data_IF_940227128476
#
_entry.id   IF_940227128476
#
_cell.length_a   1.000
_cell.length_b   1.000
_cell.length_c   1.000
_cell.angle_alpha   90.00
_cell.angle_beta   90.00
_cell.angle_gamma   90.00
#
_symmetry.space_group_name_H-M   'P 1'
#
loop_
_entity.id
_entity.type
_entity.pdbx_description
1 polymer ?
#
# COMPACT_ATOMS: atom_id res chain seq x y z
N UNK A 1 28.48 0.74 -0.56
CA UNK A 1 27.45 0.63 0.49
C UNK A 1 27.16 2.42 0.49
N UNK A 2 26.51 2.36 -0.53
CA UNK A 2 24.76 3.67 -0.29
C UNK A 2 24.36 3.47 1.24
N UNK A 3 24.24 4.48 2.15
CA UNK A 3 23.93 5.07 2.78
C UNK A 3 22.51 4.79 2.07
N UNK A 4 21.52 4.05 2.56
CA UNK A 4 19.79 4.04 2.11
C UNK A 4 19.42 5.25 2.29
N UNK A 5 19.71 6.49 1.16
CA UNK A 5 18.65 7.50 1.16
C UNK A 5 17.32 7.11 1.37
N UNK A 6 16.93 8.49 1.90
CA UNK A 6 14.85 8.63 2.05
C UNK A 6 14.65 8.16 0.72
N UNK A 7 13.83 7.18 0.80
CA UNK A 7 13.00 6.74 -0.46
C UNK A 7 11.77 7.72 -0.19
N UNK A 8 12.07 8.51 -1.78
CA UNK A 8 10.93 9.47 -1.51
C UNK A 8 9.53 9.12 -2.61
N UNK A 9 8.57 9.04 -2.19
CA UNK A 9 7.35 8.50 -2.91
C UNK A 9 7.00 9.60 -3.72
N UNK A 10 7.21 9.26 -5.36
CA UNK A 10 6.40 9.86 -6.75
C UNK A 10 5.08 10.68 -6.40
N UNK A 11 5.23 12.01 -6.59
CA UNK A 11 3.60 12.77 -6.78
C UNK A 11 2.43 11.62 -6.98
N UNK A 12 2.50 10.60 -8.44
CA UNK A 12 1.69 10.22 -8.88
C UNK A 12 1.47 8.98 -8.55
N UNK A 13 2.61 8.10 -7.68
CA UNK A 13 1.62 7.40 -6.60
C UNK A 13 1.01 7.58 -5.13
N UNK A 14 1.49 8.73 -4.74
CA UNK A 14 1.01 9.31 -4.21
C UNK A 14 -1.02 10.04 -4.08
N UNK A 15 -0.72 10.55 -5.45
CA UNK A 15 -2.78 10.55 -5.94
C UNK A 15 -3.25 9.46 -6.22
N UNK A 16 -2.43 8.21 -6.13
CA UNK A 16 -3.32 7.22 -6.94
C UNK A 16 -2.96 7.03 -8.02
N UNK A 17 -2.63 8.29 -9.18
CA UNK A 17 -2.99 8.13 -10.43
C UNK A 17 -2.02 7.28 -11.28
N UNK A 18 -1.17 6.34 -10.90
CA UNK A 18 -0.58 4.93 -11.14
C UNK A 18 -1.93 3.92 -11.04
N UNK A 19 -2.46 3.68 -10.19
CA UNK A 19 -3.30 2.75 -9.62
C UNK A 19 -4.24 2.44 -10.61
N UNK A 20 -5.08 1.35 -10.88
CA UNK A 20 -5.68 0.87 -11.95
C UNK A 20 -6.87 1.60 -12.06
N UNK A 21 -7.93 1.84 -12.77
CA UNK A 21 -9.11 2.83 -13.27
C UNK A 21 -10.23 2.32 -12.23
N UNK A 22 -10.27 0.72 -12.36
CA UNK A 22 -11.34 0.26 -11.35
C UNK A 22 -11.41 0.27 -10.35
N UNK A 23 -10.04 1.02 -9.33
CA UNK A 23 -9.81 1.62 -7.79
C UNK A 23 -11.01 2.83 -8.06
N UNK A 24 -10.43 3.86 -8.53
CA UNK A 24 -11.03 5.25 -8.69
C UNK A 24 -12.82 5.37 -9.06
N UNK A 25 -12.86 4.36 -9.64
CA UNK A 25 -14.31 3.91 -10.25
C UNK A 25 -15.05 3.40 -8.87
N UNK A 26 -14.10 2.57 -7.95
CA UNK A 26 -15.20 1.67 -6.91
C UNK A 26 -15.29 3.20 -5.74
N UNK A 27 -14.35 3.63 -5.59
CA UNK A 27 -13.99 4.64 -4.67
C UNK A 27 -15.14 5.63 -5.28
N UNK A 28 -15.85 6.10 -5.86
CA UNK A 28 -16.38 6.82 -6.49
C UNK A 28 -18.00 6.16 -6.39
N UNK A 29 -17.99 4.79 -6.37
CA UNK A 29 -19.24 4.31 -6.45
C UNK A 29 -19.89 4.15 -4.69
N UNK A 30 -18.53 3.88 -3.67
CA UNK A 30 -18.81 3.82 -2.58
C UNK A 30 -19.07 5.20 -1.93
N UNK A 31 -18.59 5.86 -2.21
CA UNK A 31 -18.71 7.72 -1.28
C UNK A 31 -20.28 8.11 -2.32
N UNK A 32 -20.20 7.53 -3.23
CA UNK A 32 -22.12 8.05 -3.92
C UNK A 32 -23.16 7.02 -3.00
N UNK A 33 -22.74 6.19 -2.43
CA UNK A 33 -23.78 5.12 -1.95
C UNK A 33 -23.35 5.56 -0.05
N UNK A 34 -22.53 6.12 0.17
CA UNK A 34 -22.24 6.51 1.39
C UNK A 34 -21.58 5.56 2.31
N UNK A 35 -20.88 4.77 1.74
CA UNK A 35 -20.57 3.04 2.20
C UNK A 35 -18.96 3.59 2.50
N UNK A 36 -18.64 3.15 3.95
CA UNK A 36 -17.28 3.10 4.34
C UNK A 36 -16.55 2.48 4.76
N UNK A 37 -16.45 0.96 4.31
CA UNK A 37 -16.53 0.18 5.27
C UNK A 37 -14.97 0.04 6.03
N UNK A 38 -15.10 -0.52 7.29
CA UNK A 38 -13.66 -1.26 7.36
C UNK A 38 -13.31 -2.98 6.97
N UNK A 39 -12.48 -2.85 6.65
CA UNK A 39 -11.47 -4.34 5.89
C UNK A 39 -10.14 -4.57 6.20
N UNK A 40 -10.10 -5.57 5.79
CA UNK A 40 -8.38 -6.27 6.11
C UNK A 40 -8.13 -6.73 4.63
N UNK A 41 -6.92 -6.53 4.41
CA UNK A 41 -6.55 -6.79 2.91
C UNK A 41 -5.67 -7.55 3.47
N UNK A 42 -5.29 -8.82 2.77
CA UNK A 42 -4.12 -9.38 2.69
C UNK A 42 -3.58 -9.92 1.58
N UNK A 43 -2.27 -9.48 1.04
CA UNK A 43 -1.31 -9.98 -0.12
C UNK A 43 -0.93 -11.79 0.12
N UNK A 44 -0.71 -12.42 -0.57
CA UNK A 44 -0.14 -13.59 -0.96
C UNK A 44 0.73 -13.71 -1.97
N UNK A 45 1.40 -14.42 -2.34
CA UNK A 45 2.13 -15.14 -3.75
C UNK A 45 1.61 -16.47 -4.14
N UNK A 46 1.59 -16.08 -5.24
CA UNK A 46 1.36 -17.41 -5.75
C UNK A 46 2.27 -18.56 -6.28
N UNK A 47 3.70 -18.37 -6.30
CA UNK A 47 4.94 -18.60 -6.61
C UNK A 47 5.93 -18.26 -5.97
N UNK A 48 7.13 -19.24 -5.17
CA UNK A 48 8.46 -19.06 -3.95
C UNK A 48 9.16 -17.85 -4.72
N UNK A 49 9.53 -17.25 -3.64
CA UNK A 49 9.81 -16.36 -4.26
C UNK A 49 10.60 -15.64 -2.64
N UNK A 50 11.71 -14.53 -2.93
CA UNK A 50 12.35 -13.68 -1.76
C UNK A 50 11.41 -12.33 -1.80
N UNK A 51 10.89 -12.25 -0.29
CA UNK A 51 10.07 -11.14 -0.49
C UNK A 51 10.60 -9.79 -0.17
N UNK A 52 10.87 -8.90 -0.22
CA UNK A 52 11.18 -7.61 -0.80
C UNK A 52 10.32 -5.99 -1.56
N UNK A 53 11.05 -5.03 -0.95
CA UNK A 53 10.33 -3.67 -1.21
C UNK A 53 9.39 -3.25 -0.30
N UNK A 54 8.95 -4.03 1.22
CA UNK A 54 8.23 -3.58 2.29
C UNK A 54 8.50 -1.80 3.17
N UNK A 55 9.55 -1.69 2.86
CA UNK A 55 10.03 -0.09 3.42
C UNK A 55 9.68 0.93 2.60
N UNK A 56 9.45 0.53 1.16
CA UNK A 56 9.27 1.70 0.43
C UNK A 56 7.28 1.50 0.54
N UNK A 57 6.60 0.42 0.81
CA UNK A 57 5.60 0.04 1.27
C UNK A 57 4.64 0.42 2.39
N UNK A 58 5.60 0.58 3.54
CA UNK A 58 5.62 1.18 4.74
C UNK A 58 5.66 2.68 4.48
N UNK A 59 7.00 3.74 4.02
CA UNK A 59 6.13 4.45 3.91
C UNK A 59 5.07 5.35 3.15
N UNK A 60 4.83 4.59 1.92
CA UNK A 60 3.60 4.85 1.25
C UNK A 60 2.65 5.04 2.08
N UNK A 61 2.14 3.83 2.92
CA UNK A 61 0.70 3.60 3.83
C UNK A 61 1.07 4.74 4.91
N UNK A 62 2.39 4.76 5.24
CA UNK A 62 2.30 5.67 6.66
C UNK A 62 1.90 7.32 6.07
N UNK A 63 1.59 7.76 4.82
CA UNK A 63 1.37 8.93 4.39
C UNK A 63 0.21 8.82 3.92
N UNK A 64 -0.29 7.61 3.48
CA UNK A 64 -2.15 8.11 2.77
C UNK A 64 -3.22 7.39 3.49
N UNK A 65 -2.59 6.70 4.68
CA UNK A 65 -3.42 6.11 5.63
C UNK A 65 -3.57 6.81 6.81
N UNK A 66 -5.05 7.29 7.55
CA UNK A 66 -5.47 7.81 8.55
C UNK A 66 -4.37 7.44 9.68
N UNK A 67 -3.97 8.56 10.61
CA UNK A 67 -3.49 8.49 11.28
C UNK A 67 -3.60 7.80 12.49
N UNK A 68 -5.50 7.09 13.09
CA UNK A 68 -6.09 6.00 13.59
C UNK A 68 -6.50 5.54 13.13
N UNK A 69 -7.11 4.53 13.94
CA UNK A 69 -7.78 3.20 13.09
C UNK A 69 -7.15 2.44 12.14
N UNK A 70 -6.03 2.19 12.36
CA UNK A 70 -5.25 1.57 10.50
C UNK A 70 -4.28 0.51 11.61
N UNK A 71 -3.80 -0.71 11.15
CA UNK A 71 -2.91 -1.43 11.41
C UNK A 71 -2.67 -1.77 10.14
N UNK A 72 -1.07 -2.47 10.22
CA UNK A 72 -0.31 -2.67 9.12
C UNK A 72 0.86 -3.28 9.68
N UNK A 73 0.91 -4.60 8.99
CA UNK A 73 1.54 -6.08 8.95
C UNK A 73 2.20 -6.21 8.54
N UNK A 74 3.47 -7.09 8.14
CA UNK A 74 4.36 -7.37 7.18
C UNK A 74 5.11 -8.64 7.52
N UNK A 75 5.34 -9.58 6.70
CA UNK A 75 7.20 -10.70 6.94
C UNK A 75 8.25 -9.13 6.54
N UNK A 76 9.20 -10.08 7.17
CA UNK A 76 10.17 -9.18 7.26
C UNK A 76 11.21 -8.80 5.91
N UNK A 77 11.83 -8.35 5.52
CA UNK A 77 12.78 -8.31 4.28
C UNK A 77 13.26 -9.44 4.12
N UNK A 78 13.43 -10.13 3.02
CA UNK A 78 14.64 -10.94 2.56
C UNK A 78 13.98 -12.32 2.85
N UNK A 79 12.64 -12.78 3.52
CA UNK A 79 12.32 -14.20 4.04
C UNK A 79 11.90 -14.69 2.50
N UNK A 80 12.05 -16.17 2.35
CA UNK A 80 10.99 -17.15 1.56
C UNK A 80 9.67 -17.23 1.31
N UNK A 81 9.19 -16.36 0.49
CA UNK A 81 7.55 -16.77 0.74
C UNK A 81 7.13 -17.48 -0.71
#
# INVERSE_FOLDING_TARGET
>A
MTTPGDFEIGRSVLTGYTADNELHRALTILRNEGVNPEVVVEFTAERDGIFCGISEVKTLLNRVLPETGREVWALEEGVSV
#
